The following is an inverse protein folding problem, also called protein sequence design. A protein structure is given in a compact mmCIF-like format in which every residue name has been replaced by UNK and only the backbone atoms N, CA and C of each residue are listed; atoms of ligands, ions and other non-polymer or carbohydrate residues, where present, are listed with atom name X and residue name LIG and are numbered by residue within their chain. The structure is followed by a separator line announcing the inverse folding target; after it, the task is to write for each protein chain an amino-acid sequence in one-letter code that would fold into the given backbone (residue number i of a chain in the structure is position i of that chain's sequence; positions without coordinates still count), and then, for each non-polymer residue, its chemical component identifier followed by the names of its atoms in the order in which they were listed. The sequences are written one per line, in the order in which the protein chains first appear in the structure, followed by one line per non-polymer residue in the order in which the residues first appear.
data_IF_308431376034
#
_entry.id   IF_308431376034
#
_cell.length_a   1.000
_cell.length_b   1.000
_cell.length_c   1.000
_cell.angle_alpha   90.00
_cell.angle_beta   90.00
_cell.angle_gamma   90.00
#
_symmetry.space_group_name_H-M   'P 1'
#
loop_
_entity.id
_entity.type
_entity.pdbx_description
1 polymer ?
#
# COMPACT_ATOMS: atom_id res chain seq x y z
N UNK A 1 -3.90 2.98 -11.36
CA UNK A 1 -5.10 1.86 -11.35
C UNK A 1 -5.14 0.98 -12.50
N UNK A 2 -4.86 0.04 -12.95
CA UNK A 2 -5.28 -0.39 -14.35
C UNK A 2 -6.64 -0.79 -14.27
N UNK A 3 -8.04 -0.08 -14.98
CA UNK A 3 -8.90 -0.22 -14.80
C UNK A 3 -9.26 -1.02 -16.33
N UNK A 4 -10.00 -2.40 -15.60
CA UNK A 4 -10.51 -3.29 -16.96
C UNK A 4 -11.39 -2.82 -17.94
N UNK A 5 -11.37 -2.94 -19.09
CA UNK A 5 -12.78 -2.79 -19.79
C UNK A 5 -14.20 -3.03 -19.56
N UNK A 6 -14.05 -4.29 -19.41
CA UNK A 6 -15.37 -4.37 -18.64
C UNK A 6 -15.99 -4.21 -17.23
N UNK A 7 -14.96 -3.00 -16.46
CA UNK A 7 -15.29 -2.46 -15.12
C UNK A 7 -15.50 -3.44 -13.79
N UNK A 8 -15.53 -4.90 -14.58
CA UNK A 8 -15.22 -5.70 -13.12
C UNK A 8 -14.43 -5.53 -12.12
N UNK A 9 -14.90 -6.36 -11.16
CA UNK A 9 -13.99 -6.01 -9.49
C UNK A 9 -14.30 -7.34 -8.83
N UNK A 10 -13.24 -7.32 -7.76
CA UNK A 10 -13.82 -8.70 -6.93
C UNK A 10 -15.09 -7.94 -5.58
N UNK A 11 -15.38 -9.10 -5.98
CA UNK A 11 -16.62 -8.79 -4.46
C UNK A 11 -16.34 -9.57 -3.20
N UNK A 12 -15.67 -8.99 -2.04
CA UNK A 12 -15.84 -10.32 -1.32
C UNK A 12 -15.85 -9.34 -0.12
N UNK A 13 -16.80 -9.04 0.84
CA UNK A 13 -17.16 -8.46 1.69
C UNK A 13 -15.72 -8.26 3.29
N UNK A 14 -15.62 -9.49 3.29
CA UNK A 14 -14.87 -10.05 4.38
C UNK A 14 -13.07 -8.95 3.85
N UNK A 15 -12.98 -9.56 2.95
CA UNK A 15 -11.28 -9.50 2.50
C UNK A 15 -11.25 -7.68 2.02
N UNK A 16 -12.41 -7.10 2.00
CA UNK A 16 -12.73 -5.83 1.09
C UNK A 16 -12.75 -5.28 2.87
N UNK A 17 -13.50 -5.52 4.06
CA UNK A 17 -13.76 -5.06 5.20
C UNK A 17 -12.47 -5.03 5.66
N UNK A 18 -10.80 -6.17 5.42
CA UNK A 18 -9.89 -5.73 5.88
C UNK A 18 -9.18 -5.44 5.63
N UNK A 19 -8.96 -5.20 3.90
CA UNK A 19 -8.47 -4.49 3.66
C UNK A 19 -8.55 -2.67 3.65
N UNK A 20 -9.77 -2.32 3.82
CA UNK A 20 -10.63 -0.66 4.52
C UNK A 20 -9.79 -0.86 6.17
N UNK A 21 -9.78 -1.79 6.83
CA UNK A 21 -9.61 -1.69 8.61
C UNK A 21 -8.11 -1.40 8.57
N UNK A 22 -7.34 -2.06 7.44
CA UNK A 22 -5.87 -2.08 7.43
C UNK A 22 -5.30 -0.57 7.14
N UNK A 23 -5.80 -0.01 6.03
CA UNK A 23 -6.07 1.13 5.73
C UNK A 23 -5.85 2.10 6.80
N UNK A 24 -7.32 2.13 7.21
CA UNK A 24 -7.79 3.16 8.58
C UNK A 24 -7.07 2.72 9.56
N UNK A 25 -6.21 1.75 10.15
CA UNK A 25 -5.51 1.59 11.12
C UNK A 25 -3.59 1.79 10.92
N UNK A 26 -3.39 1.80 9.45
CA UNK A 26 -2.12 2.28 8.78
C UNK A 26 -2.00 4.10 9.32
N UNK A 27 -3.31 4.47 8.62
CA UNK A 27 -3.84 6.01 9.21
C UNK A 27 -3.63 6.42 10.79
N UNK A 28 -4.24 5.82 11.09
CA UNK A 28 -4.43 5.86 12.79
C UNK A 28 -2.80 5.65 13.82
N UNK A 29 -2.23 4.51 13.27
CA UNK A 29 -1.11 4.56 13.80
C UNK A 29 -0.31 5.61 13.62
N UNK A 30 -0.07 5.73 12.49
CA UNK A 30 0.83 7.57 11.78
C UNK A 30 0.26 8.55 12.92
N UNK A 31 -0.74 8.79 12.96
CA UNK A 31 -1.15 10.42 13.66
C UNK A 31 -1.17 9.89 15.18
N UNK A 32 -1.03 8.84 15.42
CA UNK A 32 -0.44 8.17 16.75
C UNK A 32 1.34 8.39 16.94
N UNK A 33 1.90 8.16 16.30
CA UNK A 33 3.06 8.22 15.90
C UNK A 33 3.89 9.87 15.95
N UNK A 34 3.39 10.48 15.03
CA UNK A 34 3.78 11.80 15.05
C UNK A 34 3.40 12.11 16.42
N UNK A 35 2.39 12.07 17.06
CA UNK A 35 1.66 12.87 18.25
C UNK A 35 3.21 12.65 19.08
N UNK A 36 3.43 11.32 19.30
CA UNK A 36 4.75 11.43 20.27
C UNK A 36 6.07 11.63 20.35
N UNK A 37 6.48 11.50 18.66
CA UNK A 37 7.73 12.43 18.78
C UNK A 37 7.83 13.74 18.30
N UNK A 38 7.01 14.35 18.76
CA UNK A 38 6.49 15.76 19.01
C UNK A 38 6.81 16.34 20.21
N UNK A 39 5.56 15.63 21.01
CA UNK A 39 4.97 15.91 22.43
C UNK A 39 6.47 15.43 23.67
N UNK A 40 7.45 14.37 23.11
CA UNK A 40 9.28 14.05 23.92
C UNK A 40 9.93 15.24 23.80
N UNK A 41 10.11 15.32 21.53
CA UNK A 41 10.94 16.43 21.43
C UNK A 41 10.70 17.60 21.83
N UNK A 42 9.20 19.02 22.05
CA UNK A 42 8.97 19.72 22.23
C UNK A 42 9.14 19.75 23.61
N UNK A 43 8.51 18.92 24.80
CA UNK A 43 8.63 19.14 26.17
C UNK A 43 10.08 19.06 26.71
N UNK A 44 11.13 18.54 26.02
CA UNK A 44 12.62 18.49 26.52
C UNK A 44 12.53 20.21 26.06
N UNK A 45 12.58 20.62 25.01
CA UNK A 45 13.27 21.93 24.40
C UNK A 45 12.61 23.14 25.71
N UNK A 46 11.19 23.16 26.02
CA UNK A 46 10.43 23.65 26.11
C UNK A 46 11.19 23.93 28.17
N UNK A 47 11.34 22.70 28.29
CA UNK A 47 11.72 22.75 29.71
C UNK A 47 12.66 23.35 30.13
N UNK A 48 14.55 23.28 29.15
CA UNK A 48 15.57 23.40 29.21
C UNK A 48 15.20 25.34 28.98
N UNK A 49 14.38 25.95 28.00
CA UNK A 49 13.95 26.86 27.83
C UNK A 49 13.58 27.59 29.03
N UNK A 50 12.80 27.20 30.29
CA UNK A 50 11.92 27.71 31.36
C UNK A 50 12.71 27.84 32.45
N UNK A 51 13.79 26.52 32.23
CA UNK A 51 15.18 26.75 33.79
C UNK A 51 15.83 27.92 32.97
N UNK A 52 16.40 28.17 32.39
CA UNK A 52 17.11 29.45 31.35
C UNK A 52 16.91 30.23 32.08
N UNK A 53 15.26 30.50 31.65
CA UNK A 53 14.13 32.12 32.06
C UNK A 53 14.41 32.26 33.42
N UNK A 54 14.36 31.15 34.05
CA UNK A 54 14.15 31.08 35.62
C UNK A 54 15.15 31.81 36.05
N UNK A 55 15.98 30.87 35.74
CA UNK A 55 17.88 31.38 36.41
C UNK A 55 18.63 32.85 35.98
N UNK A 56 17.61 33.64 34.71
CA UNK A 56 18.22 34.85 34.19
C UNK A 56 17.18 35.83 34.62
N UNK A 57 16.17 35.13 34.96
CA UNK A 57 14.91 36.77 35.59
C UNK A 57 14.92 36.90 36.69
N UNK A 58 15.12 35.78 37.64
CA UNK A 58 14.88 36.03 38.82
C UNK A 58 13.39 35.73 39.32
N UNK A 59 12.59 35.49 38.24
CA UNK A 59 11.45 35.40 38.83
C UNK A 59 10.45 34.11 38.00
N UNK A 60 10.46 33.40 39.40
CA UNK A 60 10.24 31.66 38.62
C UNK A 60 8.69 31.75 37.80
N UNK A 61 7.46 32.84 38.53
CA UNK A 61 6.17 33.10 37.86
C UNK A 61 6.18 33.14 36.44
N UNK A 62 7.10 34.13 35.76
CA UNK A 62 7.19 34.89 34.43
C UNK A 62 7.59 33.49 33.60
N UNK A 63 8.59 32.91 34.26
CA UNK A 63 9.17 32.01 33.27
C UNK A 63 8.07 30.92 32.99
N UNK A 64 7.05 30.68 33.86
CA UNK A 64 6.25 29.72 33.47
C UNK A 64 5.28 29.93 32.83
N UNK A 65 4.37 31.38 32.94
CA UNK A 65 3.45 31.66 31.80
C UNK A 65 4.37 32.47 30.46
N UNK A 66 5.43 32.21 30.40
CA UNK A 66 6.35 32.53 29.17
C UNK A 66 6.58 31.13 28.37
N UNK A 67 6.71 30.06 29.56
CA UNK A 67 6.77 28.84 28.74
C UNK A 67 5.42 27.98 28.31
N UNK A 68 4.42 28.19 28.82
CA UNK A 68 2.75 28.02 28.70
C UNK A 68 2.66 28.72 27.38
N UNK A 69 2.81 29.65 27.12
CA UNK A 69 2.45 30.90 26.01
C UNK A 69 3.03 30.32 24.89
N UNK A 70 4.36 30.07 24.99
CA UNK A 70 5.49 29.41 23.95
C UNK A 70 4.81 27.65 23.50
N UNK A 71 4.90 27.34 24.41
CA UNK A 71 3.93 26.08 24.36
C UNK A 71 2.78 25.95 23.27
N UNK A 72 1.62 26.57 23.68
CA UNK A 72 0.37 26.81 23.41
C UNK A 72 0.52 27.38 22.09
N UNK A 73 1.42 28.47 21.69
CA UNK A 73 1.81 28.89 20.64
C UNK A 73 2.37 27.53 19.51
N UNK A 74 3.56 27.12 20.15
CA UNK A 74 4.43 25.97 19.20
C UNK A 74 2.92 25.05 18.85
N UNK A 75 2.21 24.40 19.51
CA UNK A 75 1.31 23.37 19.44
C UNK A 75 0.10 23.89 18.32
N UNK A 76 -0.35 24.79 18.60
CA UNK A 76 -0.82 25.73 17.41
C UNK A 76 -0.54 25.56 15.80
N UNK A 77 0.93 26.04 16.15
CA UNK A 77 1.35 25.79 14.79
C UNK A 77 2.26 24.77 14.58
N UNK A 78 2.25 23.67 15.31
CA UNK A 78 2.82 22.50 14.71
C UNK A 78 1.25 21.57 14.70
N UNK A 79 0.05 22.12 14.56
CA UNK A 79 -1.03 21.55 14.50
C UNK A 79 -1.66 22.04 12.92
N UNK A 80 -1.12 23.46 12.33
CA UNK A 80 -1.63 23.95 11.61
C UNK A 80 -0.31 23.75 10.10
N UNK A 81 0.80 23.08 10.53
CA UNK A 81 1.60 23.10 9.96
C UNK A 81 2.54 21.86 9.69
N UNK A 82 1.84 20.78 10.66
CA UNK A 82 2.47 19.30 10.83
C UNK A 82 1.89 18.34 9.08
N UNK A 83 3.12 18.28 8.39
CA UNK A 83 2.57 17.43 7.09
C UNK A 83 1.78 16.29 7.45
N UNK A 84 1.24 15.81 7.18
CA UNK A 84 0.39 14.45 7.06
C UNK A 84 1.55 13.40 7.17
N UNK A 85 1.46 12.79 8.56
CA UNK A 85 2.29 11.46 8.59
C UNK A 85 2.21 10.70 7.35
N UNK A 86 3.24 10.46 5.98
CA UNK A 86 3.09 9.47 5.22
C UNK A 86 3.42 8.09 5.69
N UNK A 87 1.91 6.86 5.32
CA UNK A 87 1.95 5.71 5.97
C UNK A 87 2.82 5.09 4.53
N UNK A 88 3.60 4.17 5.16
CA UNK A 88 4.22 3.74 4.53
C UNK A 88 3.63 2.71 3.79
N UNK A 89 3.73 2.80 2.48
CA UNK A 89 2.13 2.36 1.48
C UNK A 89 2.44 0.59 1.58
N UNK A 90 3.56 -0.18 1.34
CA UNK A 90 3.91 -1.57 1.73
C UNK A 90 3.53 -2.00 2.48
N UNK A 91 3.85 -1.39 3.57
CA UNK A 91 3.71 -1.82 5.18
C UNK A 91 1.88 -1.98 4.87
N UNK A 92 1.29 -1.58 4.76
CA UNK A 92 -0.40 -0.94 4.85
C UNK A 92 -1.01 -2.92 5.05
N UNK A 93 -0.54 -3.79 4.15
CA UNK A 93 -1.15 -4.95 4.19
C UNK A 93 -0.31 -6.35 4.87
N UNK A 94 0.46 -6.20 5.06
CA UNK A 94 1.62 -6.54 6.11
C UNK A 94 0.87 -7.78 6.73
N UNK A 95 0.00 -7.44 7.58
CA UNK A 95 -1.58 -8.52 7.93
C UNK A 95 -1.96 -9.11 6.80
N UNK A 96 -2.28 -9.15 6.01
CA UNK A 96 -2.56 -10.14 5.17
C UNK A 96 -1.45 -10.71 4.17
N UNK A 97 -0.03 -10.87 4.39
CA UNK A 97 0.97 -11.21 3.74
C UNK A 97 1.34 -10.47 2.50
N UNK A 98 0.71 -9.25 2.67
CA UNK A 98 1.47 -8.18 1.77
C UNK A 98 0.42 -7.40 0.34
N UNK A 99 1.04 -6.84 -0.30
CA UNK A 99 -0.05 -6.31 -1.46
C UNK A 99 -0.22 -8.20 -2.56
N UNK A 100 1.18 -8.11 -2.57
CA UNK A 100 0.99 -9.59 -3.25
C UNK A 100 0.21 -10.88 -2.76
N UNK A 101 0.21 -11.45 -1.91
CA UNK A 101 -0.55 -12.12 -1.33
C UNK A 101 -1.97 -12.33 -1.49
N UNK A 102 -2.64 -11.03 -1.84
CA UNK A 102 -3.78 -10.50 -2.17
C UNK A 102 -4.34 -11.74 -3.27
N UNK A 103 -5.77 -12.27 -3.52
CA UNK A 103 -5.88 -13.02 -4.77
C UNK A 103 -6.53 -11.98 -6.13
N UNK A 104 -5.79 -12.42 -6.98
CA UNK A 104 -5.34 -12.18 -8.52
C UNK A 104 -6.30 -11.01 -8.68
N UNK A 105 -7.88 -11.54 -8.66
CA UNK A 105 -8.69 -10.30 -8.96
C UNK A 105 -8.29 -9.20 -7.89
N UNK A 106 -7.62 -8.47 -7.23
CA UNK A 106 -7.38 -7.17 -6.29
C UNK A 106 -6.46 -6.43 -6.96
N UNK A 107 -5.89 -7.10 -7.97
CA UNK A 107 -5.17 -6.04 -8.70
C UNK A 107 -5.82 -4.98 -9.55
N UNK A 108 -7.27 -5.10 -9.92
CA UNK A 108 -8.08 -4.18 -10.18
C UNK A 108 -8.93 -3.67 -9.09
N UNK A 109 -8.92 -3.93 -7.74
CA UNK A 109 -9.40 -3.15 -6.40
C UNK A 109 -8.93 -2.07 -6.12
N UNK A 110 -9.59 -0.39 -6.14
CA UNK A 110 -9.24 0.19 -5.56
C UNK A 110 -8.20 0.55 -4.55
N UNK A 111 -9.14 -0.02 -3.41
CA UNK A 111 -8.61 0.17 -2.23
C UNK A 111 -6.93 -0.26 -2.00
N UNK A 112 -7.09 -1.76 -2.71
CA UNK A 112 -5.49 -2.57 -2.80
C UNK A 112 -4.44 -1.39 -3.26
N UNK A 113 -5.13 -0.59 -4.26
CA UNK A 113 -4.31 0.15 -4.73
C UNK A 113 -3.83 1.67 -3.58
N UNK A 114 -4.79 1.48 -2.96
CA UNK A 114 -4.07 2.75 -1.60
C UNK A 114 -2.89 2.21 -0.80
N UNK A 115 -3.47 0.56 -0.71
CA UNK A 115 -2.57 -0.11 0.07
C UNK A 115 -1.64 -0.48 0.08
N UNK A 116 -0.83 -0.02 -1.09
CA UNK A 116 0.92 -0.06 -1.22
C UNK A 116 1.38 -1.53 -2.78
N UNK A 117 -0.66 -1.35 -3.42
CA UNK A 117 -0.31 -2.10 -4.45
C UNK A 117 1.01 -1.56 -5.67
N UNK A 118 0.89 -0.28 -6.10
CA UNK A 118 1.95 0.73 -6.90
C UNK A 118 3.08 0.17 -6.13
N UNK A 119 3.62 0.45 -5.29
CA UNK A 119 4.58 0.15 -5.26
C UNK A 119 5.61 -1.43 -5.25
N UNK A 120 4.30 -2.25 -4.44
CA UNK A 120 4.97 -3.41 -4.98
C UNK A 120 4.74 -3.81 -6.65
N UNK A 121 4.39 -3.12 -7.47
CA UNK A 121 4.09 -3.84 -8.40
C UNK A 121 5.40 -2.51 -9.68
N UNK A 122 6.11 -1.52 -8.85
CA UNK A 122 7.13 -0.79 -9.44
C UNK A 122 7.92 -1.47 -10.23
N UNK A 123 8.51 -2.64 -10.44
CA UNK A 123 9.04 -3.14 -11.38
C UNK A 123 8.75 -3.92 -12.61
N UNK A 124 6.84 -3.74 -12.56
CA UNK A 124 6.10 -4.38 -13.54
C UNK A 124 6.17 -3.45 -14.64
N UNK A 125 6.12 -4.33 -15.98
CA UNK A 125 6.35 -3.78 -17.03
C UNK A 125 4.64 -3.39 -17.47
N UNK A 126 4.88 -2.12 -18.20
CA UNK A 126 2.92 -1.98 -18.25
C UNK A 126 2.47 -2.87 -19.33
N UNK A 127 3.50 -4.00 -20.51
CA UNK A 127 2.48 -4.60 -20.91
C UNK A 127 2.45 -5.84 -20.06
N UNK A 128 3.09 -6.36 -19.38
CA UNK A 128 2.45 -7.29 -18.30
C UNK A 128 2.02 -7.10 -17.50
N UNK A 129 1.63 -5.91 -16.50
CA UNK A 129 0.46 -5.23 -15.89
C UNK A 129 -1.14 -5.34 -16.97
N UNK A 130 -0.69 -4.82 -18.07
CA UNK A 130 -2.02 -5.43 -19.09
C UNK A 130 -2.20 -6.53 -19.56
N UNK A 131 -1.65 -7.61 -19.87
CA UNK A 131 -2.16 -8.92 -19.48
C UNK A 131 -2.44 -9.43 -18.24
N UNK A 132 -1.67 -9.27 -17.23
CA UNK A 132 -2.18 -9.57 -16.20
C UNK A 132 -3.92 -9.09 -15.49
N UNK A 133 -4.09 -7.73 -15.86
CA UNK A 133 -5.32 -7.17 -15.27
C UNK A 133 -6.29 -7.85 -16.41
N UNK A 134 -6.46 -8.59 -17.69
CA UNK A 134 -6.68 -9.04 -18.31
C UNK A 134 -7.40 -10.62 -17.61
N UNK A 135 -6.03 -10.87 -17.13
CA UNK A 135 -6.07 -12.48 -17.02
C UNK A 135 -6.73 -12.51 -14.89
N UNK A 136 -6.75 -11.51 -14.47
CA UNK A 136 -7.00 -11.62 -12.80
C UNK A 136 -8.06 -12.17 -12.48
N UNK A 137 -9.38 -12.10 -13.28
CA UNK A 137 -10.21 -12.82 -12.74
C UNK A 137 -10.61 -14.25 -13.10
N UNK A 138 -9.61 -15.41 -13.84
CA UNK A 138 -9.71 -16.37 -14.32
C UNK A 138 -9.08 -17.12 -13.71
N UNK A 139 -7.73 -16.47 -12.99
CA UNK A 139 -6.64 -16.94 -12.19
C UNK A 139 -6.94 -17.29 -10.69
N UNK A 140 -6.51 -18.13 -10.41
CA UNK A 140 -7.47 -18.68 -9.04
C UNK A 140 -6.40 -18.21 -7.89
N UNK A 141 -4.76 -18.00 -8.47
CA UNK A 141 -4.00 -17.50 -7.75
C UNK A 141 -3.91 -16.12 -6.52
N UNK A 142 -2.80 -15.93 -6.39
CA UNK A 142 -2.57 -14.87 -5.93
C UNK A 142 -1.90 -13.33 -6.95
N UNK A 143 -1.64 -12.21 -6.67
CA UNK A 143 -1.47 -11.25 -7.74
C UNK A 143 0.20 -11.69 -7.84
N UNK A 144 0.57 -12.37 -6.70
CA UNK A 144 2.25 -12.52 -7.33
C UNK A 144 2.72 -13.92 -8.47
N UNK A 145 1.34 -14.84 -8.07
CA UNK A 145 1.53 -15.75 -8.68
C UNK A 145 1.09 -15.57 -10.20
N UNK A 146 0.11 -15.08 -10.61
CA UNK A 146 -0.19 -14.15 -11.38
C UNK A 146 0.99 -13.24 -12.25
N UNK A 147 1.82 -12.06 -11.44
CA UNK A 147 2.67 -11.43 -12.63
C UNK A 147 3.77 -12.56 -12.67
N UNK A 148 4.23 -13.77 -11.92
CA UNK A 148 5.04 -14.66 -12.19
C UNK A 148 4.64 -15.34 -13.51
N UNK A 149 3.61 -15.63 -13.68
CA UNK A 149 2.83 -16.64 -14.77
C UNK A 149 3.25 -15.67 -15.72
N UNK A 150 3.07 -14.42 -15.88
CA UNK A 150 2.55 -13.36 -16.93
C UNK A 150 4.50 -13.47 -17.10
N UNK A 151 5.02 -13.11 -16.39
CA UNK A 151 6.45 -12.74 -16.71
C UNK A 151 7.41 -13.86 -17.69
N UNK A 152 7.09 -15.17 -16.99
CA UNK A 152 7.17 -16.90 -17.28
C UNK A 152 6.85 -16.99 -19.35
N UNK A 153 5.32 -16.48 -19.26
CA UNK A 153 4.94 -16.60 -20.57
C UNK A 153 5.39 -15.43 -21.73
N UNK A 154 6.00 -14.39 -21.03
CA UNK A 154 6.86 -13.12 -22.16
C UNK A 154 7.96 -13.27 -22.14
N UNK A 155 8.43 -14.19 -21.02
CA UNK A 155 9.87 -14.99 -21.90
C UNK A 155 10.13 -16.22 -22.55
N UNK A 156 8.92 -16.91 -22.47
CA UNK A 156 8.53 -18.16 -23.74
C UNK A 156 8.39 -17.59 -24.82
N UNK A 157 7.17 -16.68 -24.80
CA UNK A 157 6.68 -16.06 -26.18
C UNK A 157 8.34 -15.32 -27.04
N UNK A 158 8.95 -14.55 -26.57
CA UNK A 158 10.73 -14.51 -26.58
C UNK A 158 11.52 -15.47 -27.59
N UNK A 159 10.96 -16.59 -26.93
CA UNK A 159 11.99 -17.77 -27.29
C UNK A 159 11.63 -18.30 -28.27
N UNK A 160 10.50 -18.11 -28.61
CA UNK A 160 9.11 -18.51 -29.82
C UNK A 160 9.08 -18.07 -30.98
N UNK A 161 8.69 -16.64 -30.89
CA UNK A 161 9.08 -15.64 -31.88
C UNK A 161 10.35 -15.03 -32.61
N UNK A 162 10.83 -16.21 -33.30
CA UNK A 162 12.02 -16.16 -34.19
C UNK A 162 11.86 -14.68 -35.16
N UNK A 163 12.59 -13.55 -35.32
CA UNK A 163 13.12 -12.31 -35.34
C UNK A 163 11.50 -11.39 -35.59
N UNK A 164 10.10 -11.52 -34.66
CA UNK A 164 9.74 -10.31 -34.59
C UNK A 164 9.51 -9.76 -33.40
N UNK A 165 9.05 -8.69 -32.90
CA UNK A 165 8.72 -8.17 -31.68
C UNK A 165 7.34 -8.89 -31.00
N UNK A 166 7.61 -9.25 -29.95
CA UNK A 166 6.84 -9.79 -28.98
C UNK A 166 5.51 -8.74 -28.70
N UNK A 167 4.15 -9.56 -28.80
CA UNK A 167 3.13 -8.59 -29.10
C UNK A 167 2.41 -8.82 -27.69
N UNK A 168 1.50 -8.13 -26.96
CA UNK A 168 1.12 -8.31 -25.89
C UNK A 168 -0.45 -9.47 -25.89
N UNK A 169 -0.64 -9.71 -27.49
CA UNK A 169 -1.56 -10.95 -28.02
C UNK A 169 -0.55 -12.38 -27.87
N UNK A 170 0.39 -12.11 -28.18
CA UNK A 170 1.68 -13.18 -28.04
C UNK A 170 1.47 -13.59 -26.42
N UNK A 171 1.85 -12.77 -25.36
CA UNK A 171 1.83 -13.29 -23.93
C UNK A 171 0.81 -14.30 -23.25
N UNK A 172 -0.33 -12.89 -23.50
CA UNK A 172 -1.66 -13.12 -23.68
C UNK A 172 -1.96 -14.65 -23.48
N UNK A 173 -2.21 -15.24 -25.07
CA UNK A 173 -2.10 -16.31 -25.71
C UNK A 173 -1.52 -17.62 -24.91
N UNK A 174 -0.52 -17.28 -24.04
CA UNK A 174 0.60 -17.88 -23.44
C UNK A 174 0.15 -17.95 -21.88
N UNK A 175 -0.29 -17.13 -21.57
CA UNK A 175 -0.79 -16.63 -20.17
C UNK A 175 -1.95 -17.47 -20.06
N UNK A 176 -3.19 -17.00 -20.88
CA UNK A 176 -4.04 -18.25 -20.98
C UNK A 176 -4.55 -19.60 -21.04
N UNK A 177 -3.62 -19.87 -22.00
CA UNK A 177 -3.11 -21.77 -22.07
C UNK A 177 -2.97 -21.96 -20.26
N UNK A 178 -1.95 -21.68 -20.12
CA UNK A 178 -1.35 -21.85 -19.09
C UNK A 178 -2.32 -21.64 -17.54
N UNK A 179 -3.57 -20.92 -17.53
CA UNK A 179 -3.79 -20.49 -16.45
C UNK A 179 -5.00 -21.38 -16.60
N UNK A 180 -5.30 -22.01 -18.33
CA UNK A 180 -6.42 -22.98 -18.60
C UNK A 180 -6.17 -24.38 -18.34
N UNK A 181 -4.99 -24.28 -18.20
CA UNK A 181 -4.28 -26.09 -17.90
C UNK A 181 -4.17 -25.95 -16.17
N UNK A 182 -3.68 -24.94 -15.28
CA UNK A 182 -3.69 -25.15 -14.31
C UNK A 182 -5.04 -25.05 -13.78
N UNK A 183 -6.37 -24.04 -14.05
CA UNK A 183 -7.71 -24.83 -13.46
C UNK A 183 -7.83 -26.09 -14.44
N UNK A 184 -7.62 -27.06 -14.94
CA UNK A 184 -7.92 -28.48 -15.19
C UNK A 184 -7.43 -28.94 -13.70
N UNK A 185 -6.39 -29.00 -13.93
CA UNK A 185 -4.89 -29.94 -13.01
C UNK A 185 -5.66 -29.37 -11.49
N UNK A 186 -5.99 -28.33 -11.03
CA UNK A 186 -6.54 -27.80 -9.65
C UNK A 186 -7.76 -28.78 -9.34
N UNK A 187 -7.31 -29.21 -7.94
CA UNK A 187 -8.21 -29.95 -7.54
C UNK A 187 -9.53 -28.97 -7.35
N UNK A 188 -10.81 -29.18 -7.62
CA UNK A 188 -12.06 -28.32 -7.30
C UNK A 188 -12.02 -28.29 -6.05
N UNK A 189 -11.69 -27.11 -5.36
CA UNK A 189 -12.44 -27.35 -4.25
C UNK A 189 -13.89 -26.77 -4.29
N UNK A 190 -14.49 -28.17 -3.46
CA UNK A 190 -16.27 -27.75 -3.97
C UNK A 190 -16.27 -27.13 -2.94
N UNK A 191 -17.10 -25.90 -3.98
CA UNK A 191 -17.55 -24.66 -3.54
C UNK A 191 -18.54 -24.66 -1.89
N UNK A 192 -18.33 -24.53 -1.07
CA UNK A 192 -19.39 -24.78 -0.07
C UNK A 192 -20.28 -23.48 -0.38
N UNK A 193 -21.68 -24.33 -0.30
CA UNK A 193 -22.65 -23.61 -0.93
C UNK A 193 -23.19 -22.27 0.36
#
# INVERSE_FOLDING_TARGET
MPARADGWRPDDPVLNGLIHKCIEQSHRKNAETGSMTAFFGGGIVLTIFGVILAAGTGNPLLAIAVVIAMAAAGLLYAGINAPAPRADPIRILDVLGGPGNLPAGYLVYPAAWRAGMPEFLANVGNRQLSVATRLCREHPGSVTDLIRLVANAEVHAHQHVYGRAVTEADVYRFAHRATVEWARIAPVSMNAA
#
